data_IF_090691998245
#
_entry.id   IF_090691998245
#
_cell.length_a   1.000
_cell.length_b   1.000
_cell.length_c   1.000
_cell.angle_alpha   90.00
_cell.angle_beta   90.00
_cell.angle_gamma   90.00
#
_symmetry.space_group_name_H-M   'P 1'
#
loop_
_entity.id
_entity.type
_entity.pdbx_description
1 polymer ?
#
# COMPACT_ATOMS: atom_id res chain seq x y z
N UNK A 1 -20.26 7.28 7.26
CA UNK A 1 -19.98 8.15 6.50
C UNK A 1 -19.77 7.50 5.16
N UNK A 2 -19.72 8.09 3.97
CA UNK A 2 -19.80 8.37 2.64
C UNK A 2 -18.45 8.60 2.07
N UNK A 3 -18.05 7.55 0.87
CA UNK A 3 -16.76 7.83 0.27
C UNK A 3 -16.96 8.78 -0.66
N UNK A 4 -15.95 9.80 -0.32
CA UNK A 4 -15.94 11.00 -1.29
C UNK A 4 -15.00 10.76 -2.51
N UNK A 5 -14.47 9.17 -2.41
CA UNK A 5 -13.81 8.55 -3.93
C UNK A 5 -14.98 8.09 -4.82
N UNK A 6 -14.84 8.38 -6.18
CA UNK A 6 -15.58 7.49 -7.19
C UNK A 6 -15.30 6.17 -7.72
N UNK A 7 -14.31 5.73 -7.10
CA UNK A 7 -13.52 4.34 -7.13
C UNK A 7 -13.67 3.40 -6.15
N UNK A 8 -13.63 2.25 -5.61
CA UNK A 8 -13.11 1.22 -4.64
C UNK A 8 -11.49 1.01 -4.92
N UNK A 9 -10.43 0.84 -3.89
CA UNK A 9 -9.60 0.14 -3.70
C UNK A 9 -9.44 -0.92 -4.42
N UNK A 10 -8.38 -1.63 -5.02
CA UNK A 10 -7.97 -2.81 -5.33
C UNK A 10 -8.36 -4.18 -3.67
N UNK A 11 -9.53 -4.79 -4.24
CA UNK A 11 -8.95 -5.98 -2.97
C UNK A 11 -10.93 -5.07 -3.01
N UNK A 12 -11.55 -4.27 -3.29
CA UNK A 12 -12.87 -4.21 -2.64
C UNK A 12 -13.86 -3.38 -4.39
N UNK A 13 -14.89 -3.88 -4.18
CA UNK A 13 -15.85 -3.19 -5.27
C UNK A 13 -17.07 -2.50 -5.14
N UNK A 14 -17.80 -1.45 -5.72
CA UNK A 14 -19.02 -0.92 -5.10
C UNK A 14 -19.81 -2.19 -5.06
N UNK A 15 -20.75 -2.17 -4.04
CA UNK A 15 -22.00 -2.86 -3.73
C UNK A 15 -23.11 -2.66 -5.17
N UNK A 16 -23.53 -3.24 -5.70
CA UNK A 16 -24.26 -3.38 -6.76
C UNK A 16 -25.84 -2.45 -6.49
N UNK A 17 -26.27 -2.74 -4.92
CA UNK A 17 -27.50 -2.50 -4.81
C UNK A 17 -26.99 -0.90 -3.94
N UNK A 18 -26.16 -0.77 -2.96
CA UNK A 18 -25.79 0.91 -2.68
C UNK A 18 -24.15 1.22 -2.84
N UNK A 19 -24.33 1.85 -4.33
CA UNK A 19 -22.98 1.96 -4.98
C UNK A 19 -21.76 2.99 -3.54
N UNK A 20 -22.48 3.37 -2.57
CA UNK A 20 -21.92 4.11 -1.58
C UNK A 20 -21.18 2.96 -0.88
N UNK A 21 -21.29 1.89 -0.46
CA UNK A 21 -20.93 1.10 -0.14
C UNK A 21 -19.54 0.37 -0.80
N UNK A 22 -18.65 -0.34 0.13
CA UNK A 22 -17.55 -1.25 -0.58
C UNK A 22 -17.89 -2.65 0.11
N UNK A 23 -17.44 -3.89 -0.67
CA UNK A 23 -18.10 -4.93 -0.56
C UNK A 23 -16.64 -5.55 -0.83
N UNK A 24 -16.07 -6.50 -0.35
CA UNK A 24 -14.86 -6.85 -0.60
C UNK A 24 -14.79 -8.22 -2.05
N UNK A 25 -14.42 -7.73 -2.92
CA UNK A 25 -14.25 -8.22 -4.37
C UNK A 25 -13.23 -9.88 -4.22
N UNK A 26 -13.53 -11.28 -3.90
CA UNK A 26 -12.95 -12.27 -3.34
C UNK A 26 -11.83 -12.35 -3.95
N UNK A 27 -11.54 -11.70 -5.28
CA UNK A 27 -10.22 -12.53 -5.67
C UNK A 27 -9.25 -11.48 -5.32
N UNK A 28 -9.56 -10.38 -5.63
CA UNK A 28 -8.66 -9.39 -5.41
C UNK A 28 -8.33 -9.00 -3.90
N UNK A 29 -9.54 -9.24 -3.18
CA UNK A 29 -9.07 -9.18 -1.36
C UNK A 29 -7.85 -10.12 -1.39
N UNK A 30 -8.09 -11.40 -1.64
CA UNK A 30 -7.32 -12.30 -1.22
C UNK A 30 -5.87 -11.78 -1.46
N UNK A 31 -5.58 -11.66 -2.88
CA UNK A 31 -4.36 -10.58 -3.13
C UNK A 31 -3.97 -10.33 -2.58
N UNK A 32 -4.78 -9.00 -1.47
CA UNK A 32 -4.51 -8.13 -0.50
C UNK A 32 -3.97 -8.24 0.97
N UNK A 33 -4.97 -9.39 1.13
CA UNK A 33 -5.02 -10.40 2.11
C UNK A 33 -3.66 -10.65 1.94
N UNK A 34 -2.71 -11.47 1.26
CA UNK A 34 -1.65 -12.18 0.93
C UNK A 34 -0.45 -11.02 1.12
N UNK A 35 -0.65 -10.08 0.57
CA UNK A 35 0.08 -8.47 0.53
C UNK A 35 0.49 -8.12 2.03
N UNK A 36 -0.80 -8.88 2.78
CA UNK A 36 -0.43 -8.32 4.43
C UNK A 36 0.17 -9.51 4.99
N UNK A 37 0.04 -10.58 4.58
CA UNK A 37 0.61 -11.54 5.57
C UNK A 37 2.12 -11.74 5.08
N UNK A 38 2.49 -11.52 3.65
CA UNK A 38 4.31 -11.05 3.09
C UNK A 38 4.90 -10.04 4.08
N UNK A 39 3.97 -8.93 4.45
CA UNK A 39 4.66 -7.50 5.74
C UNK A 39 4.93 -8.46 7.05
N UNK A 40 3.80 -9.19 7.30
CA UNK A 40 4.37 -9.80 8.49
C UNK A 40 5.27 -10.67 8.55
N UNK A 41 5.38 -11.44 7.15
CA UNK A 41 6.86 -12.05 7.51
C UNK A 41 8.04 -11.05 7.19
N UNK A 42 7.74 -10.12 7.03
CA UNK A 42 8.75 -9.09 7.05
C UNK A 42 9.49 -8.50 5.84
N UNK A 43 8.73 -9.02 4.65
CA UNK A 43 8.92 -8.95 3.28
C UNK A 43 8.31 -7.10 2.86
N UNK A 44 9.70 -6.91 2.35
CA UNK A 44 9.68 -5.40 1.54
C UNK A 44 8.43 -5.45 -0.17
N UNK A 45 8.56 -3.89 -0.05
CA UNK A 45 7.20 -3.85 -1.57
C UNK A 45 7.48 -4.36 -2.81
N UNK A 46 9.38 -4.29 -2.90
CA UNK A 46 10.06 -5.22 -3.63
C UNK A 46 9.66 -6.41 -4.13
N UNK A 47 10.06 -6.96 -2.88
CA UNK A 47 10.37 -8.37 -2.42
C UNK A 47 8.37 -9.33 -2.70
N UNK A 48 7.81 -8.31 -2.35
CA UNK A 48 6.40 -8.64 -2.30
C UNK A 48 6.27 -8.40 -4.16
N UNK A 49 6.26 -7.72 -5.14
CA UNK A 49 5.98 -7.74 -6.34
C UNK A 49 6.66 -8.37 -6.57
N UNK A 50 8.07 -8.78 -6.20
CA UNK A 50 8.41 -10.42 -7.13
C UNK A 50 7.93 -11.50 -6.72
N UNK A 51 7.54 -11.96 -5.80
CA UNK A 51 6.66 -12.86 -5.56
C UNK A 51 5.68 -13.09 -5.85
N UNK A 52 4.41 -11.87 -6.08
CA UNK A 52 3.66 -12.00 -6.97
C UNK A 52 3.93 -12.21 -8.59
N UNK A 53 5.06 -11.68 -9.10
CA UNK A 53 5.33 -11.88 -10.75
C UNK A 53 5.63 -13.03 -10.90
N UNK A 54 6.31 -14.03 -10.12
CA UNK A 54 6.65 -15.11 -10.03
C UNK A 54 5.35 -16.10 -9.89
N UNK A 55 4.71 -15.58 -9.37
CA UNK A 55 3.31 -16.61 -8.72
C UNK A 55 2.30 -16.00 -10.41
N UNK A 56 3.03 -15.11 -11.33
CA UNK A 56 2.23 -14.81 -12.46
C UNK A 56 0.60 -14.08 -11.82
N UNK A 57 0.09 -13.61 -10.69
CA UNK A 57 -0.77 -12.91 -10.16
C UNK A 57 -0.99 -11.77 -10.97
N UNK A 58 -1.97 -11.22 -11.80
CA UNK A 58 -2.66 -10.47 -12.17
C UNK A 58 -2.36 -8.82 -11.58
N UNK A 59 -1.99 -7.62 -12.11
CA UNK A 59 -1.53 -6.69 -11.34
C UNK A 59 -3.49 -6.03 -11.29
N UNK A 60 -3.16 -4.82 -10.33
CA UNK A 60 -4.91 -4.51 -10.38
C UNK A 60 -5.05 -3.99 -11.51
N UNK A 61 -4.26 -3.35 -12.82
CA UNK A 61 -4.94 -2.45 -13.82
C UNK A 61 -5.22 -3.80 -14.84
N UNK A 62 -4.59 -5.15 -14.88
CA UNK A 62 -4.80 -6.16 -15.73
C UNK A 62 -5.78 -6.86 -15.09
N UNK A 63 -6.31 -6.81 -13.85
CA UNK A 63 -7.50 -7.51 -13.36
C UNK A 63 -8.65 -6.72 -13.78
N UNK A 64 -8.25 -5.52 -13.45
CA UNK A 64 -9.83 -5.07 -13.55
C UNK A 64 -10.29 -4.82 -15.39
N UNK A 65 -9.16 -4.39 -16.53
CA UNK A 65 -9.10 -5.27 -17.75
C UNK A 65 -9.99 -6.40 -18.03
N UNK A 66 -9.38 -7.49 -17.36
CA UNK A 66 -10.28 -8.70 -17.47
C UNK A 66 -11.41 -8.51 -16.71
N UNK A 67 -12.02 -7.79 -16.20
CA UNK A 67 -13.87 -7.71 -15.06
C UNK A 67 -13.87 -7.18 -16.65
N UNK A 68 -13.49 -6.36 -17.17
CA UNK A 68 -14.51 -5.00 -18.22
C UNK A 68 -14.19 -3.96 -17.17
N UNK A 69 -13.82 -3.24 -15.88
CA UNK A 69 -13.96 -2.35 -15.10
C UNK A 69 -13.12 -1.34 -15.73
N UNK A 70 -13.59 -0.30 -15.90
CA UNK A 70 -12.92 0.73 -16.42
C UNK A 70 -12.08 1.39 -15.15
N UNK A 71 -10.68 1.24 -15.71
CA UNK A 71 -9.99 1.83 -14.04
C UNK A 71 -9.10 3.17 -15.46
N UNK A 72 -8.94 3.84 -14.47
CA UNK A 72 -7.74 5.13 -15.02
C UNK A 72 -6.69 4.80 -14.98
N UNK A 73 -5.92 3.66 -14.63
CA UNK A 73 -4.50 2.97 -14.40
C UNK A 73 -4.10 3.11 -15.99
N UNK A 74 -2.97 3.56 -15.90
CA UNK A 74 -1.80 3.62 -16.89
C UNK A 74 -1.90 1.81 -17.31
N UNK A 75 -2.29 1.13 -18.22
CA UNK A 75 -1.48 -0.36 -18.70
C UNK A 75 -0.43 -0.15 -18.60
N UNK A 76 0.43 -0.92 -17.78
CA UNK A 76 1.73 -1.79 -18.14
C UNK A 76 1.51 -2.66 -18.92
N UNK A 77 2.19 -2.63 -19.65
CA UNK A 77 3.26 -3.77 -21.02
C UNK A 77 2.75 -5.26 -20.66
N UNK A 78 3.13 -5.60 -19.24
CA UNK A 78 2.96 -7.02 -18.22
C UNK A 78 1.87 -7.40 -17.88
N UNK A 79 0.92 -7.66 -18.05
CA UNK A 79 -0.09 -7.98 -17.11
C UNK A 79 0.09 -8.50 -15.87
N UNK A 80 1.75 -9.22 -15.40
CA UNK A 80 1.96 -9.74 -14.26
C UNK A 80 3.18 -8.50 -13.50
N UNK A 81 3.11 -8.15 -14.17
CA UNK A 81 4.27 -6.75 -13.65
C UNK A 81 4.26 -5.41 -12.83
N UNK A 82 3.84 -6.60 -11.34
CA UNK A 82 3.64 -5.91 -10.40
C UNK A 82 4.98 -5.09 -9.78
N UNK A 83 4.54 -3.71 -9.45
CA UNK A 83 6.29 -2.84 -9.29
C UNK A 83 6.11 -2.51 -7.40
N UNK A 84 7.31 -1.33 -7.19
CA UNK A 84 7.04 -1.57 -5.92
C UNK A 84 6.24 -0.32 -5.39
N UNK A 85 6.13 0.55 -6.57
CA UNK A 85 5.19 1.47 -6.08
C UNK A 85 3.85 0.79 -5.73
N UNK A 86 3.23 -0.07 -6.54
CA UNK A 86 1.94 -0.31 -6.73
C UNK A 86 1.51 -1.31 -5.34
N UNK A 87 2.17 -1.76 -4.42
CA UNK A 87 2.46 -2.69 -3.77
C UNK A 87 2.72 -1.19 -2.49
N UNK A 88 3.63 -0.42 -2.24
CA UNK A 88 3.40 0.67 -1.61
C UNK A 88 2.78 1.52 -1.41
N UNK A 89 1.30 1.59 -2.36
CA UNK A 89 0.18 2.57 -2.43
C UNK A 89 -0.49 1.21 -2.26
N UNK A 90 -1.12 0.06 -2.09
CA UNK A 90 -1.74 -0.82 -1.27
C UNK A 90 -1.27 -0.46 -0.26
N UNK A 91 -0.59 -0.85 0.74
CA UNK A 91 0.23 -0.62 2.32
C UNK A 91 0.06 0.76 3.05
N UNK A 92 -0.40 1.70 1.98
CA UNK A 92 -0.40 2.94 2.31
C UNK A 92 -1.90 3.30 2.93
N UNK A 93 -3.15 2.40 2.19
CA UNK A 93 -4.37 2.15 2.42
C UNK A 93 -4.76 1.80 3.81
N UNK A 94 -3.82 1.14 4.46
CA UNK A 94 -4.14 0.28 5.27
C UNK A 94 -5.48 0.32 6.63
N UNK A 95 -5.81 1.43 6.70
CA UNK A 95 -6.96 1.75 7.44
C UNK A 95 -7.92 1.47 6.67
N UNK A 96 -8.59 1.81 4.96
CA UNK A 96 -9.42 1.53 4.53
C UNK A 96 -9.46 -0.19 4.14
N UNK A 97 -8.02 -0.87 4.33
CA UNK A 97 -8.60 -2.47 4.26
C UNK A 97 -8.85 -2.68 5.56
N UNK A 98 -8.82 -2.02 6.88
CA UNK A 98 -9.04 -2.49 8.19
C UNK A 98 -10.40 -2.27 8.37
N UNK A 99 -11.24 -1.65 7.04
CA UNK A 99 -12.73 -1.62 6.97
C UNK A 99 -13.39 -0.04 7.67
N UNK A 100 -12.20 1.14 7.33
CA UNK A 100 -12.39 2.28 7.59
C UNK A 100 -12.18 3.71 6.02
N UNK A 101 -13.50 3.92 6.16
CA UNK A 101 -13.15 5.41 5.00
C UNK A 101 -12.93 6.38 5.64
N UNK A 102 -11.76 6.62 4.91
CA UNK A 102 -10.52 7.79 5.01
C UNK A 102 -10.40 8.61 3.81
N UNK A 103 -11.56 10.00 4.72
CA UNK A 103 -11.73 11.24 3.36
C UNK A 103 -10.49 12.08 4.03
N UNK A 104 -10.41 13.39 2.71
CA UNK A 104 -9.36 14.75 2.55
C UNK A 104 -8.19 14.23 2.71
N UNK A 105 -7.53 13.02 2.36
CA UNK A 105 -6.14 13.09 2.34
C UNK A 105 -5.47 13.74 1.73
N UNK A 106 -6.39 14.31 0.33
CA UNK A 106 -5.18 15.38 -0.32
C UNK A 106 -6.77 16.30 -0.67
N UNK A 107 -5.82 17.72 -0.80
CA UNK A 107 -6.39 18.88 -1.37
C UNK A 107 -5.36 19.29 -2.67
N UNK A 108 -6.94 20.07 -3.32
CA UNK A 108 -5.99 21.05 -4.43
C UNK A 108 -5.84 22.32 -4.01
N UNK A 109 -5.30 23.60 -4.27
CA UNK A 109 -4.99 24.33 -3.92
C UNK A 109 -6.31 25.99 -4.72
N UNK A 110 -6.38 24.91 -5.55
CA UNK A 110 -7.64 25.83 -6.62
C UNK A 110 -8.29 24.50 -7.47
N UNK A 111 -9.51 24.67 -7.74
CA UNK A 111 -10.13 23.98 -8.37
C UNK A 111 -9.79 24.44 -10.25
N UNK A 112 -8.53 25.13 -10.60
CA UNK A 112 -8.05 24.71 -11.75
C UNK A 112 -6.64 24.43 -11.43
N UNK A 113 -6.05 23.87 -10.36
CA UNK A 113 -4.79 23.38 -10.40
C UNK A 113 -4.96 21.74 -10.41
N UNK A 114 -4.40 21.21 -11.06
CA UNK A 114 -4.26 19.59 -11.42
C UNK A 114 -3.18 19.17 -10.46
N UNK A 115 -2.74 19.79 -9.58
CA UNK A 115 -1.33 19.43 -8.65
C UNK A 115 -2.50 19.27 -7.05
N UNK A 116 -2.33 17.90 -7.21
CA UNK A 116 -2.89 17.66 -5.87
C UNK A 116 -1.98 17.62 -4.46
N UNK A 117 -2.19 18.25 -3.42
CA UNK A 117 -1.51 18.04 -2.31
C UNK A 117 -1.44 17.49 -1.11
N UNK A 118 -0.44 16.52 -0.53
CA UNK A 118 -1.18 16.07 1.11
C UNK A 118 -1.73 17.18 1.97
N UNK A 119 -2.70 16.22 2.41
CA UNK A 119 -3.02 16.47 3.85
C UNK A 119 -2.39 16.01 4.98
N UNK A 120 -1.96 16.70 6.03
CA UNK A 120 -1.35 16.42 7.37
C UNK A 120 -2.66 15.63 7.64
N UNK A 121 -2.46 13.80 8.60
CA UNK A 121 -3.38 13.13 8.77
C UNK A 121 -4.18 13.88 9.91
N UNK A 122 -3.97 14.93 10.46
CA UNK A 122 -4.64 15.92 11.53
C UNK A 122 -5.95 16.52 10.65
N UNK A 123 -6.17 16.78 9.47
CA UNK A 123 -7.09 16.82 9.14
C UNK A 123 -7.80 15.77 8.19
N UNK A 124 -7.31 14.85 8.44
CA UNK A 124 -8.33 13.57 7.82
C UNK A 124 -9.28 13.31 9.03
N UNK A 125 -10.24 13.01 7.80
CA UNK A 125 -11.63 12.53 8.29
C UNK A 125 -11.82 11.34 8.22
N UNK A 126 -11.83 10.26 9.10
CA UNK A 126 -11.84 8.87 8.95
C UNK A 126 -12.99 8.46 10.02
N UNK A 127 -13.53 7.88 9.18
CA UNK A 127 -14.80 6.81 9.97
C UNK A 127 -14.68 5.44 10.07
N UNK A 128 -14.82 4.90 11.40
CA UNK A 128 -14.45 3.31 11.69
C UNK A 128 -15.82 2.32 10.81
N UNK A 129 -15.25 1.20 10.71
CA UNK A 129 -15.94 -0.18 10.34
C UNK A 129 -16.93 0.80 9.41
N UNK A 130 -16.84 0.97 8.79
CA UNK A 130 -17.67 1.10 7.20
C UNK A 130 -18.23 0.38 5.67
N UNK A 131 -17.69 -0.83 5.86
CA UNK A 131 -17.41 -1.83 5.44
C UNK A 131 -16.17 -2.76 5.87
N UNK A 132 -17.10 -4.32 4.99
CA UNK A 132 -16.06 -5.41 5.74
C UNK A 132 -14.45 -5.34 5.50
N UNK A 133 -13.82 -5.58 6.61
CA UNK A 133 -12.02 -5.40 6.69
C UNK A 133 -11.51 -6.50 5.82
N UNK A 134 -10.45 -6.08 4.98
CA UNK A 134 -9.73 -7.53 4.48
C UNK A 134 -8.34 -7.81 5.34
N UNK A 135 -7.98 -6.68 5.98
CA UNK A 135 -6.83 -7.30 6.64
C UNK A 135 -7.82 -7.35 8.54
N UNK A 136 -6.84 -8.26 8.83
CA UNK A 136 -6.94 -7.94 11.45
C UNK A 136 -6.02 -6.81 11.46
N UNK A 137 -6.16 -6.42 12.37
CA UNK A 137 -5.64 -5.60 13.24
C UNK A 137 -4.31 -5.93 13.31
N UNK A 138 -3.53 -6.81 12.99
CA UNK A 138 -2.01 -7.79 13.39
C UNK A 138 -1.68 -6.74 11.86
N UNK A 139 -2.10 -7.52 10.98
CA UNK A 139 -1.70 -6.88 10.03
C UNK A 139 -1.51 -6.04 9.71
N UNK A 140 -2.72 -4.99 9.32
CA UNK A 140 -2.40 -3.69 9.87
C UNK A 140 -1.72 -3.19 10.31
N UNK A 141 -1.26 -3.04 11.48
CA UNK A 141 -0.18 -2.82 12.67
C UNK A 141 1.09 -2.96 12.37
N UNK A 142 1.34 -4.49 11.55
CA UNK A 142 2.32 -4.71 11.12
C UNK A 142 2.77 -3.61 9.75
N UNK A 143 1.98 -3.89 9.04
CA UNK A 143 1.91 -2.63 7.59
C UNK A 143 2.23 -1.75 8.36
N UNK A 144 1.45 -0.69 9.11
CA UNK A 144 2.04 0.78 9.85
C UNK A 144 3.35 0.71 9.70
N UNK A 145 4.06 -0.58 11.06
CA UNK A 145 5.13 -0.18 11.46
C UNK A 145 6.14 -0.41 9.89
N UNK A 146 5.68 -1.04 9.08
CA UNK A 146 6.61 -1.46 8.25
C UNK A 146 6.72 -0.42 7.51
N UNK A 147 5.71 0.84 7.23
CA UNK A 147 5.57 1.79 6.61
C UNK A 147 6.67 2.85 6.93
N UNK A 148 6.52 2.79 7.95
CA UNK A 148 7.65 4.10 9.44
C UNK A 148 8.76 4.01 9.07
N UNK A 149 8.99 2.33 9.73
CA UNK A 149 9.92 2.38 9.34
C UNK A 149 11.17 1.92 7.70
N UNK A 150 11.66 3.26 7.35
CA UNK A 150 12.36 3.21 6.55
C UNK A 150 13.91 2.46 6.60
N UNK A 151 13.67 0.81 5.86
CA UNK A 151 14.86 0.23 6.13
C UNK A 151 15.50 0.41 4.26
N UNK A 152 16.77 0.72 4.27
CA UNK A 152 17.34 0.69 2.93
C UNK A 152 17.88 -0.89 3.29
N UNK A 153 17.29 -1.63 1.91
CA UNK A 153 18.24 -3.04 1.42
C UNK A 153 19.59 -2.57 1.24
N UNK A 154 20.49 -3.33 2.03
CA UNK A 154 22.10 -3.05 1.23
C UNK A 154 21.85 -4.00 -0.38
N UNK A 155 23.29 -2.94 -0.77
CA UNK A 155 23.38 -3.03 -2.86
C UNK A 155 23.72 -5.05 -2.60
N UNK A 156 23.74 -5.64 -1.71
CA UNK A 156 24.06 -7.27 -1.59
C UNK A 156 23.12 -7.93 -1.21
N UNK A 157 21.83 -7.02 -0.67
CA UNK A 157 20.63 -7.86 -0.40
C UNK A 157 20.23 -8.49 0.66
N UNK A 158 21.38 -8.49 1.76
CA UNK A 158 21.15 -8.57 3.26
C UNK A 158 20.86 -7.65 3.86
N UNK A 159 20.20 -7.52 4.91
CA UNK A 159 19.98 -6.65 6.03
C UNK A 159 20.95 -6.90 6.86
N UNK A 160 21.98 -5.47 7.13
CA UNK A 160 22.32 -5.89 8.58
C UNK A 160 21.52 -5.79 9.69
N UNK A 161 21.86 -6.48 10.99
CA UNK A 161 21.19 -6.66 11.89
C UNK A 161 20.18 -5.50 12.00
N UNK A 162 21.43 -4.66 12.66
CA UNK A 162 20.48 -3.25 13.17
C UNK A 162 20.06 -2.06 12.05
N UNK A 163 19.53 -2.72 10.99
CA UNK A 163 19.03 -1.63 9.96
C UNK A 163 18.02 -1.67 10.60
N UNK A 164 17.69 -0.01 10.57
CA UNK A 164 16.44 0.59 10.83
C UNK A 164 16.57 0.54 12.32
N UNK A 165 17.40 0.23 12.75
CA UNK A 165 16.81 0.36 14.30
C UNK A 165 17.99 1.44 15.20
N UNK A 166 19.55 1.74 14.53
CA UNK A 166 19.58 2.72 14.82
C UNK A 166 19.79 4.29 14.55
N UNK A 167 19.77 4.82 15.70
CA UNK A 167 19.00 6.30 15.81
C UNK A 167 20.17 7.25 16.43
N UNK A 168 20.44 8.02 15.79
CA UNK A 168 21.55 8.95 16.19
C UNK A 168 20.95 9.23 17.63
N UNK A 169 21.76 9.37 18.90
CA UNK A 169 21.96 10.16 19.94
C UNK A 169 21.09 11.57 19.88
N UNK A 170 21.94 12.25 19.52
CA UNK A 170 22.23 13.63 19.18
C UNK A 170 20.85 14.69 18.48
N UNK A 171 20.52 13.76 17.38
CA UNK A 171 19.82 14.76 16.32
C UNK A 171 18.84 13.43 16.37
N UNK A 172 18.70 12.18 16.56
CA UNK A 172 17.23 11.49 16.19
C UNK A 172 17.44 10.84 14.94
N UNK A 173 18.14 11.17 14.15
CA UNK A 173 18.66 10.47 12.92
C UNK A 173 18.88 9.43 12.59
N UNK A 174 18.18 8.73 11.60
CA UNK A 174 18.27 7.06 11.19
C UNK A 174 19.74 7.04 10.62
N UNK A 175 20.59 6.55 11.13
CA UNK A 175 21.91 5.56 11.21
C UNK A 175 21.56 4.52 10.14
N UNK A 176 22.56 4.81 9.20
CA UNK A 176 22.97 3.38 7.98
C UNK A 176 24.19 2.88 7.77
N UNK A 177 23.97 1.45 8.74
CA UNK A 177 25.46 0.96 8.04
C UNK A 177 25.92 1.15 6.60
N UNK A 178 27.34 1.42 6.80
CA UNK A 178 27.80 1.61 5.02
C UNK A 178 29.05 0.37 5.50
N UNK A 179 28.65 -0.84 4.54
CA UNK A 179 29.76 -1.93 3.96
C UNK A 179 30.85 -0.99 2.75
N UNK A 180 31.97 -1.13 3.53
CA UNK A 180 32.91 -0.42 2.52
C UNK A 180 33.25 -2.14 1.86
N UNK A 181 33.50 -2.13 1.06
CA UNK A 181 34.11 -3.69 -0.02
C UNK A 181 35.67 -2.91 -0.17
N UNK A 182 36.77 -3.52 0.69
CA UNK A 182 38.14 -3.26 0.40
C UNK A 182 38.71 -2.60 1.37
N UNK A 183 38.84 -3.62 2.84
CA UNK A 183 40.67 -3.36 3.11
C UNK A 183 40.39 -4.60 3.15
N UNK A 184 41.78 -4.89 2.31
CA UNK A 184 42.64 -5.85 2.40
C UNK A 184 43.60 -5.40 3.09
#
# INVERSE_FOLDING_TARGET
GEHLTTSAPYGYMKDPEDSKHWIPDREAADVVYEIGLYVMDGFGPSQIARKLRERKILTPAAYYESKGIPCNVKKQGDPYGWDNTTIAGIMDRWREYLGHTVNFKTTKKSYKSKKKIKNPESEWVIFENTHEPIWTEAIAEAVKQARQSRRRPTKMGEMGMFSGMMYCADCGSILYQCRATGFR
#
